data_IF_377329069133
#
_entry.id   IF_377329069133
#
_cell.length_a   1.000
_cell.length_b   1.000
_cell.length_c   1.000
_cell.angle_alpha   90.00
_cell.angle_beta   90.00
_cell.angle_gamma   90.00
#
_symmetry.space_group_name_H-M   'P 1'
#
loop_
_entity.id
_entity.type
_entity.pdbx_description
1 polymer ?
#
# COMPACT_ATOMS: atom_id res chain seq x y z
N UNK A 1 25.59 -26.01 -15.24
CA UNK A 1 25.23 -25.04 -14.99
C UNK A 1 23.62 -24.05 -14.93
N UNK A 2 22.89 -23.24 -13.96
CA UNK A 2 21.69 -23.05 -14.04
C UNK A 2 21.71 -21.26 -14.23
N UNK A 3 21.27 -21.02 -15.68
CA UNK A 3 20.57 -19.17 -15.47
C UNK A 3 19.20 -19.06 -15.38
N UNK A 4 18.89 -17.99 -14.66
CA UNK A 4 17.95 -18.02 -14.48
C UNK A 4 17.30 -16.01 -15.19
N UNK A 5 16.16 -16.57 -16.02
CA UNK A 5 16.19 -14.88 -16.98
C UNK A 5 14.65 -14.65 -15.94
N UNK A 6 15.15 -12.96 -15.83
CA UNK A 6 13.60 -12.57 -15.07
C UNK A 6 13.49 -11.37 -15.98
N UNK A 7 11.91 -11.31 -16.23
CA UNK A 7 11.46 -10.50 -17.60
C UNK A 7 10.48 -9.72 -16.96
N UNK A 8 10.71 -8.19 -16.60
CA UNK A 8 10.11 -7.02 -16.29
C UNK A 8 9.14 -6.37 -17.41
N UNK A 9 9.02 -6.94 -18.88
CA UNK A 9 8.30 -6.79 -19.46
C UNK A 9 6.69 -6.71 -19.52
N UNK A 10 5.96 -6.61 -20.29
CA UNK A 10 4.36 -6.80 -20.04
C UNK A 10 3.94 -7.76 -21.05
N UNK A 11 4.87 -8.60 -21.36
CA UNK A 11 4.28 -10.07 -22.41
C UNK A 11 3.15 -9.97 -23.29
N UNK A 12 3.23 -8.55 -24.20
CA UNK A 12 2.42 -8.44 -25.05
C UNK A 12 3.47 -9.13 -26.53
N UNK A 13 2.35 -9.52 -27.39
CA UNK A 13 2.21 -9.92 -28.71
C UNK A 13 3.23 -9.47 -29.41
N UNK A 14 4.85 -10.01 -29.56
CA UNK A 14 5.63 -9.51 -30.75
C UNK A 14 6.27 -8.19 -29.77
N UNK A 15 6.21 -8.53 -28.47
CA UNK A 15 7.67 -8.22 -27.99
C UNK A 15 9.11 -8.74 -28.30
N UNK A 16 9.84 -7.53 -28.52
CA UNK A 16 11.03 -7.59 -29.05
C UNK A 16 12.52 -8.43 -27.81
N UNK A 17 12.13 -8.18 -26.99
CA UNK A 17 12.99 -8.77 -26.06
C UNK A 17 12.56 -10.41 -25.63
N UNK A 18 11.07 -10.45 -25.92
CA UNK A 18 10.35 -11.60 -25.62
C UNK A 18 11.58 -12.80 -26.85
N UNK A 19 11.31 -12.30 -27.81
CA UNK A 19 11.94 -12.74 -28.99
C UNK A 19 13.91 -13.40 -28.91
N UNK A 20 13.92 -11.98 -28.36
CA UNK A 20 15.92 -12.07 -28.06
C UNK A 20 16.24 -13.50 -26.87
N UNK A 21 15.64 -13.22 -26.03
CA UNK A 21 15.28 -14.11 -24.81
C UNK A 21 15.13 -15.24 -25.05
N UNK A 22 14.04 -15.57 -25.88
CA UNK A 22 13.66 -16.84 -26.34
C UNK A 22 14.84 -17.34 -27.11
N UNK A 23 15.82 -16.96 -28.04
CA UNK A 23 16.97 -17.03 -28.86
C UNK A 23 18.19 -17.57 -27.96
N UNK A 24 18.30 -16.53 -26.95
CA UNK A 24 19.21 -16.82 -25.81
C UNK A 24 18.93 -18.22 -25.17
N UNK A 25 17.71 -18.37 -24.75
CA UNK A 25 17.40 -19.90 -24.07
C UNK A 25 17.70 -20.73 -25.22
N UNK A 26 17.32 -20.59 -26.13
CA UNK A 26 17.72 -21.84 -27.20
C UNK A 26 19.04 -22.10 -27.71
N UNK A 27 19.99 -21.10 -27.66
CA UNK A 27 21.80 -21.16 -27.29
C UNK A 27 22.13 -22.00 -26.27
N UNK A 28 21.39 -21.43 -24.97
CA UNK A 28 22.08 -22.12 -24.01
C UNK A 28 21.75 -23.49 -23.63
N UNK A 29 20.60 -24.08 -24.18
CA UNK A 29 19.50 -25.07 -23.82
C UNK A 29 21.18 -26.11 -24.77
N UNK A 30 21.24 -26.22 -26.01
CA UNK A 30 22.11 -26.36 -26.57
C UNK A 30 23.55 -26.86 -25.81
N UNK A 31 24.01 -25.89 -25.16
CA UNK A 31 25.18 -25.85 -24.55
C UNK A 31 24.72 -26.61 -23.16
N UNK A 32 23.78 -26.76 -23.27
CA UNK A 32 23.52 -28.02 -21.80
C UNK A 32 23.26 -27.04 -20.28
N UNK A 33 22.76 -25.75 -20.40
CA UNK A 33 22.30 -24.85 -19.69
C UNK A 33 20.76 -25.16 -19.40
N UNK A 34 20.72 -24.86 -17.91
CA UNK A 34 19.29 -25.21 -17.23
C UNK A 34 18.96 -23.66 -17.23
N UNK A 35 17.89 -23.45 -17.76
CA UNK A 35 17.40 -22.22 -18.27
C UNK A 35 16.01 -22.08 -17.66
N UNK A 36 16.03 -21.26 -16.59
CA UNK A 36 14.36 -20.95 -15.96
C UNK A 36 14.03 -19.12 -16.27
N UNK A 37 13.03 -19.74 -16.36
CA UNK A 37 12.00 -18.49 -17.01
C UNK A 37 11.50 -17.45 -16.22
N UNK A 38 11.22 -16.79 -15.35
CA UNK A 38 10.20 -15.91 -14.37
C UNK A 38 9.72 -14.71 -15.25
N UNK A 39 8.00 -14.94 -15.64
CA UNK A 39 7.31 -13.55 -15.94
C UNK A 39 7.13 -12.73 -14.46
N UNK A 40 8.03 -11.81 -14.43
CA UNK A 40 7.67 -10.98 -13.45
C UNK A 40 6.15 -10.33 -13.42
N UNK A 41 5.49 -9.94 -14.70
CA UNK A 41 4.46 -9.68 -14.60
C UNK A 41 2.75 -10.68 -14.50
N UNK A 42 3.27 -12.29 -14.77
CA UNK A 42 2.40 -13.64 -13.79
C UNK A 42 2.52 -13.12 -12.46
N UNK A 43 4.04 -12.89 -12.02
CA UNK A 43 4.58 -13.53 -10.33
C UNK A 43 4.34 -12.18 -9.73
N UNK A 44 3.60 -11.14 -10.18
CA UNK A 44 3.12 -9.66 -9.25
C UNK A 44 2.78 -9.75 -7.94
N UNK A 45 2.44 -10.85 -7.43
CA UNK A 45 2.30 -11.19 -6.07
C UNK A 45 3.25 -11.92 -5.06
N UNK A 46 4.35 -12.75 -6.00
CA UNK A 46 5.30 -13.31 -5.15
C UNK A 46 6.42 -13.14 -5.68
N UNK A 47 6.52 -11.92 -6.40
CA UNK A 47 7.84 -10.66 -6.91
C UNK A 47 8.83 -10.94 -5.48
N UNK A 48 8.25 -10.33 -3.77
CA UNK A 48 9.30 -10.53 -2.94
C UNK A 48 9.94 -11.74 -2.34
N UNK A 49 9.63 -13.07 -3.23
CA UNK A 49 9.99 -14.52 -3.11
C UNK A 49 11.33 -14.78 -4.09
N UNK A 50 10.79 -13.95 -5.12
CA UNK A 50 11.66 -14.25 -6.30
C UNK A 50 13.44 -14.29 -5.96
N UNK A 51 13.85 -13.28 -5.09
CA UNK A 51 15.45 -13.70 -4.83
C UNK A 51 15.88 -14.51 -4.52
N UNK A 52 14.86 -15.59 -3.82
CA UNK A 52 15.53 -16.37 -3.18
C UNK A 52 15.44 -17.85 -4.27
N UNK A 53 15.28 -17.22 -5.62
CA UNK A 53 15.18 -18.39 -6.77
C UNK A 53 16.56 -17.95 -6.78
N UNK A 54 17.45 -17.14 -6.89
CA UNK A 54 19.06 -16.78 -7.03
C UNK A 54 19.97 -17.86 -6.95
N UNK A 55 19.51 -18.18 -5.25
CA UNK A 55 20.50 -18.89 -4.39
C UNK A 55 20.90 -20.44 -5.47
N UNK A 56 19.76 -20.62 -5.95
CA UNK A 56 20.50 -22.11 -7.06
C UNK A 56 21.25 -21.95 -8.59
N UNK A 57 20.97 -20.55 -8.53
CA UNK A 57 21.59 -19.74 -10.12
C UNK A 57 22.90 -19.50 -10.20
N UNK A 58 23.93 -19.94 -11.52
CA UNK A 58 25.17 -19.65 -11.59
C UNK A 58 25.40 -18.28 -12.11
N UNK A 59 24.30 -17.57 -12.81
CA UNK A 59 23.67 -16.52 -13.44
C UNK A 59 22.56 -15.92 -13.84
N UNK A 60 22.37 -14.94 -14.16
CA UNK A 60 20.73 -14.51 -14.44
C UNK A 60 20.48 -13.43 -15.41
N UNK A 61 19.84 -13.30 -16.11
CA UNK A 61 19.55 -12.38 -16.74
C UNK A 61 18.52 -11.15 -16.47
N UNK A 62 18.73 -10.12 -16.48
CA UNK A 62 17.69 -9.34 -16.08
C UNK A 62 17.44 -8.86 -17.68
N UNK A 63 15.85 -9.46 -18.30
CA UNK A 63 15.50 -8.55 -19.30
C UNK A 63 14.07 -7.78 -19.21
N UNK A 64 14.30 -6.62 -19.86
CA UNK A 64 13.18 -5.51 -20.04
C UNK A 64 12.75 -5.01 -21.35
N UNK A 65 11.45 -4.53 -21.39
CA UNK A 65 11.29 -3.99 -22.82
C UNK A 65 10.55 -3.02 -22.29
N UNK A 66 11.56 -1.22 -23.03
CA UNK A 66 11.64 0.06 -23.08
C UNK A 66 10.22 0.24 -23.91
N UNK A 67 9.09 0.77 -23.05
CA UNK A 67 8.35 1.14 -23.94
C UNK A 67 7.98 2.31 -23.65
N UNK A 68 8.06 3.03 -22.64
CA UNK A 68 8.28 4.37 -22.44
C UNK A 68 9.47 4.87 -21.39
N UNK A 69 9.72 4.74 -20.39
CA UNK A 69 10.76 5.04 -19.65
C UNK A 69 11.49 4.37 -18.46
N UNK A 70 12.73 4.07 -18.50
CA UNK A 70 13.26 2.93 -17.54
C UNK A 70 12.96 1.56 -17.07
N UNK A 71 13.41 1.04 -16.52
CA UNK A 71 13.48 -0.62 -16.88
C UNK A 71 11.52 -1.23 -16.67
N UNK A 72 10.97 -0.19 -16.00
CA UNK A 72 9.74 -1.18 -15.96
C UNK A 72 9.37 -1.35 -13.68
N UNK A 73 8.47 -0.94 -14.23
CA UNK A 73 7.58 -1.48 -12.34
C UNK A 73 8.05 -2.54 -11.69
N UNK A 74 7.82 -3.96 -12.93
CA UNK A 74 7.89 -5.42 -11.85
C UNK A 74 9.81 -5.23 -11.85
N UNK A 75 10.55 -5.23 -13.06
CA UNK A 75 11.67 -5.14 -12.65
C UNK A 75 12.30 -4.51 -11.47
N UNK A 76 11.56 -2.86 -11.19
CA UNK A 76 11.85 -2.13 -10.58
C UNK A 76 11.82 -2.65 -9.11
N UNK A 77 10.60 -3.39 -8.74
CA UNK A 77 9.93 -4.27 -7.68
C UNK A 77 11.13 -5.17 -7.01
N UNK A 78 11.16 -6.18 -8.31
CA UNK A 78 12.58 -6.91 -8.62
C UNK A 78 13.78 -6.93 -8.03
N UNK A 79 13.87 -5.90 -8.50
CA UNK A 79 15.23 -5.35 -7.41
C UNK A 79 15.12 -4.89 -6.24
N UNK A 80 14.07 -3.49 -5.87
CA UNK A 80 13.97 -3.58 -4.43
C UNK A 80 13.87 -4.67 -3.66
N UNK A 81 13.38 -6.28 -4.05
CA UNK A 81 12.94 -7.24 -3.43
C UNK A 81 14.36 -7.86 -2.93
N UNK A 82 15.49 -8.15 -4.33
CA UNK A 82 16.55 -7.77 -3.99
C UNK A 82 17.30 -7.45 -2.94
N UNK A 83 17.27 -6.38 -2.99
CA UNK A 83 18.25 -5.31 -2.25
C UNK A 83 17.52 -5.82 -0.70
N UNK A 84 16.42 -5.81 -0.17
CA UNK A 84 15.66 -5.91 0.92
C UNK A 84 15.79 -7.56 1.34
N UNK A 85 15.36 -8.61 0.79
CA UNK A 85 15.67 -9.70 1.11
C UNK A 85 16.49 -10.82 0.48
N UNK A 86 17.47 -10.64 -0.43
CA UNK A 86 18.35 -11.42 -1.46
C UNK A 86 19.26 -11.11 -0.88
N UNK A 87 19.86 -13.02 -0.41
CA UNK A 87 20.90 -13.42 -0.34
C UNK A 87 22.21 -12.80 -1.06
N UNK A 88 23.07 -11.45 -0.51
CA UNK A 88 24.31 -10.63 -0.62
C UNK A 88 25.38 -11.43 -0.99
N UNK A 89 25.75 -12.46 -0.72
CA UNK A 89 26.70 -13.45 -0.57
C UNK A 89 26.74 -14.23 -2.04
N UNK A 90 25.50 -14.69 -1.66
CA UNK A 90 25.48 -15.71 -3.40
C UNK A 90 25.68 -13.91 -4.26
N UNK A 91 24.77 -12.89 -4.22
CA UNK A 91 25.43 -12.17 -5.32
C UNK A 91 26.43 -11.54 -5.61
N UNK A 92 27.78 -11.79 -4.78
CA UNK A 92 29.27 -11.38 -4.93
C UNK A 92 29.41 -12.83 -6.37
N UNK A 93 28.96 -14.10 -6.15
CA UNK A 93 29.39 -14.83 -6.94
C UNK A 93 28.37 -14.81 -8.12
N UNK A 94 27.35 -14.51 -8.41
CA UNK A 94 26.55 -14.22 -9.65
C UNK A 94 26.66 -13.03 -10.72
N UNK A 95 26.96 -14.09 -11.53
CA UNK A 95 26.62 -12.76 -13.05
C UNK A 95 25.55 -12.51 -13.90
N UNK A 96 25.48 -11.03 -14.05
CA UNK A 96 23.98 -10.89 -14.59
C UNK A 96 24.41 -10.37 -16.00
N UNK A 97 23.49 -10.66 -17.00
CA UNK A 97 23.85 -9.97 -18.43
C UNK A 97 22.40 -9.52 -18.34
N UNK A 98 22.45 -8.06 -18.81
CA UNK A 98 21.06 -7.39 -19.06
C UNK A 98 21.13 -7.00 -20.39
N UNK A 99 19.83 -7.44 -20.71
CA UNK A 99 18.88 -7.92 -22.18
C UNK A 99 18.00 -6.58 -22.37
N UNK A 100 18.05 -5.29 -22.98
CA UNK A 100 17.13 -4.31 -22.88
C UNK A 100 16.61 -4.39 -24.14
N UNK A 101 15.34 -4.41 -24.83
CA UNK A 101 14.73 -4.04 -25.93
C UNK A 101 13.97 -3.25 -25.95
N UNK A 102 13.67 -1.91 -27.32
CA UNK A 102 12.65 -0.81 -27.23
C UNK A 102 11.71 -0.70 -27.90
N UNK A 103 10.46 0.08 -27.89
CA UNK A 103 9.57 0.08 -28.97
C UNK A 103 9.71 1.95 -29.03
N UNK A 104 10.37 2.49 -27.48
CA UNK A 104 10.77 3.72 -27.37
C UNK A 104 11.94 4.10 -27.08
N UNK A 105 12.38 5.58 -27.36
CA UNK A 105 13.90 6.01 -27.04
C UNK A 105 14.18 5.75 -25.44
N UNK A 106 15.04 4.69 -24.37
CA UNK A 106 15.68 4.88 -23.91
C UNK A 106 16.31 3.44 -23.14
N UNK A 107 16.87 2.84 -24.19
CA UNK A 107 17.14 1.71 -24.03
C UNK A 107 18.54 1.06 -23.61
N UNK A 108 19.35 2.32 -24.03
CA UNK A 108 20.73 2.51 -22.78
C UNK A 108 21.11 2.77 -21.71
N UNK A 109 19.92 3.82 -21.28
CA UNK A 109 19.35 4.20 -20.06
C UNK A 109 18.89 3.11 -19.46
N UNK A 110 18.04 2.61 -19.78
CA UNK A 110 17.57 1.20 -18.77
C UNK A 110 18.58 0.45 -18.97
N UNK A 111 19.75 -0.14 -19.62
CA UNK A 111 20.40 -1.10 -19.57
C UNK A 111 22.01 -0.67 -18.81
N UNK A 112 21.95 0.74 -18.61
CA UNK A 112 22.79 1.36 -18.03
C UNK A 112 22.16 1.15 -16.20
N UNK A 113 20.73 1.40 -16.34
CA UNK A 113 20.21 1.16 -14.84
C UNK A 113 20.27 -0.17 -14.30
N UNK A 114 20.28 -1.05 -15.11
CA UNK A 114 20.24 -2.74 -14.64
C UNK A 114 21.38 -3.37 -13.94
N UNK A 115 22.84 -2.85 -14.63
CA UNK A 115 23.88 -2.72 -14.75
C UNK A 115 24.15 -2.30 -13.23
N UNK A 116 23.85 -0.76 -13.15
CA UNK A 116 24.16 -0.21 -12.08
C UNK A 116 23.95 -0.95 -10.77
N UNK A 117 21.84 -1.22 -10.76
CA UNK A 117 21.56 -1.62 -9.83
C UNK A 117 22.48 -3.33 -9.70
N UNK A 118 22.61 -3.95 -10.31
CA UNK A 118 23.21 -5.18 -10.11
C UNK A 118 24.57 -5.08 -9.31
N UNK A 119 25.27 -4.17 -9.89
CA UNK A 119 26.84 -3.84 -9.41
C UNK A 119 26.09 -3.34 -7.82
N UNK A 120 25.23 -2.68 -7.47
CA UNK A 120 25.09 -2.02 -6.09
C UNK A 120 24.16 -2.99 -4.96
N UNK A 121 23.90 -4.08 -5.68
CA UNK A 121 23.62 -5.54 -5.01
C UNK A 121 24.83 -6.50 -4.32
N UNK A 122 25.82 -5.91 -5.37
CA UNK A 122 27.12 -6.86 -5.17
C UNK A 122 27.42 -7.88 -6.34
N UNK A 123 26.70 -7.97 -7.13
CA UNK A 123 27.35 -8.56 -8.03
C UNK A 123 28.02 -8.46 -9.38
N UNK A 124 28.35 -9.28 -10.14
CA UNK A 124 28.87 -9.39 -10.93
C UNK A 124 28.23 -8.90 -13.01
N UNK A 125 28.31 -7.84 -12.88
CA UNK A 125 27.89 -7.53 -14.62
C UNK A 125 28.36 -7.82 -15.88
N UNK A 126 28.16 -8.63 -16.65
CA UNK A 126 28.79 -8.91 -17.63
C UNK A 126 27.94 -7.99 -18.87
N UNK A 127 28.80 -8.01 -19.81
CA UNK A 127 28.33 -7.13 -21.07
C UNK A 127 27.20 -7.39 -22.16
N UNK A 128 25.90 -6.60 -21.93
CA UNK A 128 24.61 -6.99 -21.81
C UNK A 128 24.40 -6.79 -23.48
N UNK A 129 23.15 -6.72 -23.84
CA UNK A 129 22.73 -6.02 -25.32
C UNK A 129 22.00 -5.14 -25.08
N UNK A 130 21.07 -4.10 -25.92
CA UNK A 130 20.38 -3.08 -25.55
C UNK A 130 20.21 -2.78 -27.33
N UNK A 131 18.56 -3.19 -28.22
CA UNK A 131 18.49 -2.66 -29.42
C UNK A 131 17.12 -1.79 -29.42
N UNK A 132 16.55 -0.40 -29.88
CA UNK A 132 15.41 -0.43 -30.56
C UNK A 132 15.28 -1.21 -31.65
N UNK A 133 13.75 -1.31 -31.79
CA UNK A 133 13.29 -2.61 -32.89
C UNK A 133 12.08 -1.68 -33.17
N UNK A 134 12.05 -1.10 -34.04
CA UNK A 134 10.85 -0.23 -34.93
C UNK A 134 10.02 -1.27 -35.70
N UNK A 135 10.02 -2.62 -36.12
CA UNK A 135 9.24 -3.49 -36.93
C UNK A 135 9.67 -4.85 -36.01
N UNK A 136 9.11 -5.49 -35.61
CA UNK A 136 9.37 -6.52 -35.22
C UNK A 136 9.25 -7.92 -36.15
N UNK A 137 9.20 -7.41 -37.45
CA UNK A 137 8.91 -8.74 -38.12
C UNK A 137 10.10 -8.79 -39.09
N UNK A 138 10.45 -7.77 -39.49
CA UNK A 138 11.75 -7.51 -40.12
C UNK A 138 12.85 -7.87 -39.20
N UNK A 139 13.05 -7.55 -37.60
CA UNK A 139 14.52 -8.01 -37.34
C UNK A 139 14.30 -9.59 -36.20
N UNK A 140 12.80 -10.28 -36.68
CA UNK A 140 12.98 -11.68 -36.06
C UNK A 140 13.62 -12.28 -37.17
N UNK A 141 13.17 -12.09 -38.65
CA UNK A 141 13.87 -12.49 -39.93
C UNK A 141 15.44 -12.39 -40.24
N UNK A 142 15.84 -11.34 -39.78
CA UNK A 142 17.15 -10.33 -40.24
C UNK A 142 18.06 -11.34 -39.16
N UNK A 143 19.27 -12.00 -40.28
CA UNK A 143 20.28 -13.39 -39.78
C UNK A 143 21.43 -12.55 -38.97
N UNK A 144 21.71 -11.05 -39.73
CA UNK A 144 22.61 -10.78 -38.91
C UNK A 144 22.64 -10.31 -37.19
N UNK A 145 21.60 -10.06 -37.37
CA UNK A 145 20.88 -9.92 -35.81
C UNK A 145 20.65 -11.05 -35.16
N UNK A 146 20.19 -12.26 -35.21
CA UNK A 146 20.93 -13.72 -34.67
C UNK A 146 21.53 -14.14 -34.62
N UNK A 147 22.63 -13.78 -35.27
CA UNK A 147 23.99 -14.33 -35.19
C UNK A 147 24.92 -12.96 -33.94
N UNK A 148 24.23 -12.01 -33.97
CA UNK A 148 24.63 -11.02 -32.61
C UNK A 148 23.79 -11.70 -31.47
N UNK A 149 22.77 -11.78 -31.34
CA UNK A 149 22.54 -12.47 -29.98
C UNK A 149 22.88 -13.70 -30.01
N UNK A 150 23.60 -15.15 -30.74
CA UNK A 150 23.80 -15.89 -30.75
C UNK A 150 25.10 -15.89 -30.07
N UNK A 151 26.12 -15.12 -30.26
CA UNK A 151 27.32 -14.64 -30.25
C UNK A 151 27.48 -14.23 -28.23
N UNK A 152 26.30 -13.52 -28.36
CA UNK A 152 26.38 -12.88 -27.12
C UNK A 152 25.71 -14.00 -25.75
N UNK A 153 24.92 -14.68 -26.14
CA UNK A 153 24.31 -16.16 -25.50
C UNK A 153 25.60 -16.76 -25.06
N UNK A 154 26.63 -17.19 -26.02
CA UNK A 154 27.60 -18.08 -25.88
C UNK A 154 28.81 -17.39 -25.24
N UNK A 155 28.86 -15.84 -25.16
CA UNK A 155 29.95 -15.43 -24.29
C UNK A 155 29.56 -15.18 -22.88
N UNK A 156 28.22 -15.26 -23.10
CA UNK A 156 27.09 -15.39 -21.55
C UNK A 156 27.82 -16.59 -20.51
N UNK A 157 27.48 -17.74 -21.37
CA UNK A 157 28.27 -19.13 -21.36
C UNK A 157 29.22 -19.45 -21.07
N UNK A 158 30.01 -18.40 -21.51
CA UNK A 158 31.54 -18.52 -21.20
C UNK A 158 32.41 -17.50 -20.06
N UNK A 159 31.76 -16.65 -19.82
CA UNK A 159 32.14 -15.64 -18.90
C UNK A 159 31.51 -16.58 -17.88
N UNK A 160 30.64 -17.04 -17.42
CA UNK A 160 29.83 -17.49 -16.02
C UNK A 160 30.91 -19.18 -16.07
N UNK A 161 30.81 -19.95 -17.49
CA UNK A 161 31.97 -20.96 -16.85
C UNK A 161 33.38 -21.29 -16.62
N UNK A 162 34.13 -20.03 -16.87
CA UNK A 162 35.59 -19.48 -16.87
C UNK A 162 35.49 -18.82 -15.54
N UNK A 163 34.68 -18.51 -15.03
CA UNK A 163 34.54 -17.62 -13.84
C UNK A 163 35.17 -16.46 -14.04
N UNK A 164 34.91 -15.81 -15.00
CA UNK A 164 36.00 -14.31 -15.58
C UNK A 164 35.74 -12.83 -14.50
N UNK A 165 36.73 -12.58 -13.80
CA UNK A 165 37.27 -12.00 -12.77
C UNK A 165 36.97 -10.74 -13.45
N UNK A 166 36.06 -9.78 -13.19
CA UNK A 166 36.19 -8.56 -13.16
C UNK A 166 36.53 -7.55 -12.58
N UNK A 167 37.40 -6.64 -13.04
CA UNK A 167 38.12 -5.46 -13.00
C UNK A 167 36.95 -4.71 -11.72
N UNK A 168 37.98 -3.94 -10.62
CA UNK A 168 37.54 -3.36 -9.83
C UNK A 168 36.44 -1.94 -9.95
N UNK A 169 35.20 -2.11 -9.40
CA UNK A 169 34.61 -0.88 -10.13
C UNK A 169 34.45 0.58 -8.73
N UNK A 170 34.08 1.42 -8.94
CA UNK A 170 34.05 2.63 -7.84
C UNK A 170 33.04 2.10 -6.74
N UNK A 171 32.07 1.66 -7.40
CA UNK A 171 30.36 0.93 -6.47
C UNK A 171 31.51 0.15 -5.59
N UNK A 172 31.56 -0.86 -5.74
CA UNK A 172 32.24 -2.20 -5.24
C UNK A 172 33.26 -1.40 -4.06
N UNK A 173 34.41 -0.61 -4.69
CA UNK A 173 35.39 0.10 -3.43
C UNK A 173 34.39 1.06 -2.38
N UNK A 174 33.49 1.62 -3.02
CA UNK A 174 32.79 2.66 -1.91
C UNK A 174 31.69 1.86 -0.81
N UNK A 175 31.56 0.56 -1.39
CA UNK A 175 30.65 0.18 -0.63
C UNK A 175 31.80 -0.63 1.00
N UNK A 176 32.97 -0.67 0.34
CA UNK A 176 33.52 -1.13 1.37
C UNK A 176 34.53 0.07 2.27
N UNK A 177 34.29 0.96 2.16
CA UNK A 177 34.38 2.50 3.04
C UNK A 177 33.21 2.90 3.52
N UNK A 178 32.24 3.04 3.01
CA UNK A 178 30.94 2.90 4.04
C UNK A 178 30.23 2.08 4.40
N UNK A 179 30.91 0.90 5.15
CA UNK A 179 30.33 -0.42 5.92
C UNK A 179 29.49 0.58 7.19
N UNK A 180 28.02 0.12 7.37
CA UNK A 180 27.43 0.03 8.11
C UNK A 180 26.66 1.44 8.41
N UNK A 181 25.76 1.81 7.19
CA UNK A 181 24.40 1.90 7.22
C UNK A 181 23.53 0.70 8.30
N UNK A 182 23.07 1.23 9.31
CA UNK A 182 22.07 0.11 10.22
C UNK A 182 21.44 -1.03 9.28
N UNK A 183 21.59 -1.75 8.87
CA UNK A 183 21.21 -2.99 8.48
C UNK A 183 21.34 -4.31 9.30
N UNK A 184 20.25 -4.34 10.03
CA UNK A 184 20.74 -6.26 10.73
C UNK A 184 20.72 -7.00 9.72
N UNK A 185 22.26 -7.56 9.96
CA UNK A 185 22.57 -8.32 8.81
C UNK A 185 21.52 -9.84 9.26
N UNK A 186 20.60 -9.76 8.84
CA UNK A 186 19.99 -11.14 8.22
C UNK A 186 20.52 -12.54 8.12
N UNK A 187 20.26 -13.31 8.72
CA UNK A 187 21.13 -14.92 8.31
C UNK A 187 20.12 -14.96 7.08
N UNK A 188 20.76 -15.71 5.77
CA UNK A 188 19.51 -16.21 5.19
C UNK A 188 18.32 -16.50 4.84
N UNK A 189 18.12 -17.46 6.33
CA UNK A 189 17.38 -18.06 7.14
C UNK A 189 16.61 -16.98 7.01
N UNK A 190 16.73 -15.96 8.31
CA UNK A 190 15.93 -15.11 8.55
C UNK A 190 15.28 -14.23 7.50
N UNK A 191 16.24 -13.95 5.82
CA UNK A 191 16.13 -13.02 5.02
C UNK A 191 14.65 -13.98 4.26
N UNK A 192 15.05 -15.40 3.54
CA UNK A 192 13.38 -16.10 2.99
C UNK A 192 12.63 -16.08 4.08
N UNK A 193 12.30 -16.10 5.29
CA UNK A 193 11.33 -16.36 6.44
C UNK A 193 10.55 -14.53 6.17
N UNK A 194 11.10 -14.00 6.14
CA UNK A 194 10.44 -12.40 5.80
C UNK A 194 10.35 -12.10 4.59
N UNK A 195 11.05 -12.91 3.83
CA UNK A 195 10.44 -12.74 1.93
C UNK A 195 8.74 -13.94 2.13
N UNK A 196 8.84 -15.00 2.83
CA UNK A 196 7.89 -15.61 2.61
C UNK A 196 6.59 -13.90 3.64
N UNK A 197 6.99 -14.11 4.83
CA UNK A 197 6.16 -12.72 5.47
C UNK A 197 5.60 -11.80 4.71
N UNK A 198 6.76 -11.26 3.70
CA UNK A 198 6.39 -10.17 3.14
C UNK A 198 5.57 -10.81 1.38
N UNK A 199 5.30 -11.83 0.86
CA UNK A 199 4.69 -12.37 0.25
C UNK A 199 2.74 -12.92 0.45
N UNK A 200 3.25 -12.90 1.79
CA UNK A 200 1.64 -13.18 2.38
C UNK A 200 0.95 -12.57 2.85
N UNK A 201 -0.32 -12.70 1.42
CA UNK A 201 -1.19 -11.66 1.37
C UNK A 201 -2.03 -12.15 2.75
N UNK A 202 -1.67 -13.38 3.84
CA UNK A 202 -2.72 -13.73 4.70
C UNK A 202 -2.70 -12.92 5.43
N UNK A 203 -1.58 -11.81 5.88
CA UNK A 203 -1.72 -10.85 6.85
C UNK A 203 -3.02 -9.79 6.40
N UNK A 204 -3.12 -9.65 5.39
CA UNK A 204 -3.55 -8.10 4.76
C UNK A 204 -5.02 -9.03 4.59
N UNK A 205 -4.78 -10.41 4.21
CA UNK A 205 -6.38 -10.80 4.27
C UNK A 205 -6.99 -11.15 5.79
N UNK A 206 -6.10 -11.76 6.71
CA UNK A 206 -6.51 -11.40 8.06
C UNK A 206 -6.74 -10.56 8.83
N UNK A 207 -5.78 -9.63 8.64
CA UNK A 207 -6.51 -8.13 8.51
C UNK A 207 -7.51 -7.12 8.30
N UNK A 208 -8.34 -7.82 7.09
CA UNK A 208 -9.56 -7.85 6.71
C UNK A 208 -10.69 -8.65 6.71
N UNK A 209 -10.09 -10.17 7.23
CA UNK A 209 -11.31 -10.93 7.92
C UNK A 209 -11.08 -10.38 9.50
N UNK A 210 -10.22 -10.20 10.37
CA UNK A 210 -10.26 -9.51 11.42
C UNK A 210 -10.72 -7.83 11.43
N UNK A 211 -10.64 -7.64 10.91
CA UNK A 211 -11.66 -6.20 10.68
C UNK A 211 -12.96 -6.43 10.67
N UNK A 212 -13.41 -7.69 9.67
CA UNK A 212 -14.71 -8.46 9.48
C UNK A 212 -15.51 -8.76 10.97
N UNK A 213 -14.40 -9.63 11.55
CA UNK A 213 -14.86 -10.38 12.27
C UNK A 213 -14.64 -9.43 13.72
N UNK A 214 -13.51 -8.22 13.82
CA UNK A 214 -13.81 -7.04 14.78
C UNK A 214 -15.29 -6.22 14.58
N UNK A 215 -15.19 -5.78 13.51
CA UNK A 215 -17.01 -5.26 13.03
C UNK A 215 -17.87 -6.22 13.43
N UNK A 216 -18.45 -7.31 12.83
CA UNK A 216 -19.05 -8.07 13.08
C UNK A 216 -18.95 -8.49 15.16
N UNK A 217 -17.80 -8.53 15.77
CA UNK A 217 -18.03 -8.29 16.96
C UNK A 217 -18.03 -7.20 18.05
N UNK A 218 -17.82 -6.12 16.85
CA UNK A 218 -18.25 -4.50 17.42
C UNK A 218 -19.97 -4.78 17.04
N UNK A 219 -20.60 -5.47 16.06
CA UNK A 219 -21.51 -5.14 15.98
C UNK A 219 -22.72 -6.41 16.80
N UNK A 220 -21.83 -7.37 17.04
CA UNK A 220 -22.30 -8.48 18.02
C UNK A 220 -22.03 -7.77 19.89
N UNK A 221 -21.07 -7.10 20.16
CA UNK A 221 -20.99 -6.70 21.36
C UNK A 221 -21.78 -5.01 21.56
N UNK A 222 -22.42 -4.60 19.92
CA UNK A 222 -23.14 -3.72 20.51
C UNK A 222 -24.53 -4.03 20.59
N UNK A 223 -24.86 -5.53 20.00
CA UNK A 223 -26.18 -5.89 20.34
C UNK A 223 -25.91 -6.82 21.66
N UNK A 224 -24.95 -7.15 23.04
CA UNK A 224 -24.80 -7.47 23.50
C UNK A 224 -23.77 -6.97 24.81
N UNK A 225 -23.40 -5.72 24.58
CA UNK A 225 -23.70 -4.55 25.30
C UNK A 225 -24.25 -3.75 24.54
N UNK A 226 -25.74 -3.87 25.72
CA UNK A 226 -26.94 -2.98 26.06
C UNK A 226 -25.82 -1.65 25.96
N UNK A 227 -25.29 -0.77 25.30
CA UNK A 227 -25.44 0.41 24.90
C UNK A 227 -26.29 1.24 25.90
N UNK A 228 -26.30 1.33 27.64
CA UNK A 228 -27.30 1.96 28.41
C UNK A 228 -28.23 3.20 27.02
N UNK A 229 -29.40 3.13 26.91
CA UNK A 229 -30.29 3.98 25.70
C UNK A 229 -30.63 5.29 26.90
N UNK A 230 -30.09 4.95 27.92
CA UNK A 230 -30.87 6.16 29.21
C UNK A 230 -29.18 6.63 29.41
N UNK A 231 -28.02 6.85 28.52
CA UNK A 231 -26.66 7.81 28.78
C UNK A 231 -26.53 8.29 27.55
N UNK A 232 -27.34 8.43 26.06
CA UNK A 232 -26.71 8.41 24.83
C UNK A 232 -27.08 9.98 25.17
N UNK A 233 -26.14 10.84 24.67
CA UNK A 233 -26.60 12.51 24.51
C UNK A 233 -26.26 12.95 25.81
N UNK A 234 -26.19 12.39 27.04
CA UNK A 234 -26.25 12.76 28.23
C UNK A 234 -24.41 13.65 28.42
N UNK A 235 -23.48 12.99 27.96
CA UNK A 235 -21.64 12.65 27.74
C UNK A 235 -22.07 14.50 27.00
N UNK A 236 -22.29 14.37 25.89
CA UNK A 236 -22.33 15.46 24.79
C UNK A 236 -22.82 16.87 25.52
N UNK A 237 -23.90 16.88 26.36
CA UNK A 237 -24.86 17.58 27.16
C UNK A 237 -23.51 18.16 28.27
N UNK A 238 -23.02 17.00 28.80
CA UNK A 238 -21.97 17.87 29.92
C UNK A 238 -21.23 18.34 29.59
N UNK A 239 -20.28 17.96 28.31
CA UNK A 239 -18.95 18.39 27.55
C UNK A 239 -19.15 19.77 27.07
N UNK A 240 -20.45 20.36 26.68
CA UNK A 240 -20.89 21.59 25.82
C UNK A 240 -21.24 22.72 26.78
N UNK A 241 -21.71 22.26 28.04
CA UNK A 241 -22.12 23.56 29.01
C UNK A 241 -21.19 24.04 29.18
N UNK A 242 -21.85 25.23 28.81
CA UNK A 242 -20.87 26.77 29.60
C UNK A 242 -21.81 27.28 30.90
N UNK A 243 -20.81 27.69 32.24
CA UNK A 243 -21.71 27.66 33.20
C UNK A 243 -21.58 28.89 33.04
N UNK A 244 -21.69 29.76 32.15
CA UNK A 244 -21.58 32.13 32.15
C UNK A 244 -23.03 32.07 32.29
N UNK A 245 -23.74 31.47 31.99
CA UNK A 245 -25.33 32.41 31.35
C UNK A 245 -26.05 32.12 32.69
N UNK A 246 -27.02 33.22 33.12
CA UNK A 246 -28.08 33.12 34.08
C UNK A 246 -29.35 32.79 34.11
N UNK A 247 -29.00 30.82 33.52
CA UNK A 247 -30.43 30.38 32.66
C UNK A 247 -30.57 29.10 34.27
N UNK A 248 -32.15 29.84 34.45
CA UNK A 248 -32.70 28.39 35.26
C UNK A 248 -33.99 27.75 34.19
N UNK A 249 -33.64 27.07 33.53
CA UNK A 249 -34.63 26.15 32.80
C UNK A 249 -34.48 25.02 32.68
N UNK A 250 -36.11 24.46 32.66
CA UNK A 250 -36.49 22.51 32.61
C UNK A 250 -36.38 22.30 31.13
N UNK A 251 -35.93 21.71 30.19
CA UNK A 251 -36.04 21.22 29.04
C UNK A 251 -36.35 19.68 28.87
N UNK A 252 -37.78 19.52 28.04
CA UNK A 252 -37.67 18.19 28.24
C UNK A 252 -37.78 17.58 26.29
N UNK A 253 -37.28 16.51 25.56
CA UNK A 253 -36.71 16.05 24.52
C UNK A 253 -37.58 15.13 23.67
N UNK A 254 -38.37 15.05 23.51
CA UNK A 254 -39.05 13.65 23.05
C UNK A 254 -38.38 13.39 21.94
N UNK A 255 -37.55 12.27 21.89
CA UNK A 255 -36.67 11.94 20.49
C UNK A 255 -37.60 10.75 20.24
N UNK A 256 -38.85 10.42 18.60
CA UNK A 256 -39.45 10.12 18.50
C UNK A 256 -39.02 8.56 18.18
N UNK A 257 -37.52 8.57 18.07
CA UNK A 257 -36.89 6.67 17.67
C UNK A 257 -37.00 6.33 19.46
N UNK A 258 -37.04 7.55 20.00
CA UNK A 258 -36.17 6.74 21.94
C UNK A 258 -37.62 6.82 22.61
N UNK A 259 -37.56 5.44 23.44
CA UNK A 259 -39.30 5.25 24.77
C UNK A 259 -39.28 6.33 25.36
N UNK A 260 -38.10 6.92 26.68
CA UNK A 260 -37.79 7.92 27.12
C UNK A 260 -37.45 8.81 26.89
N UNK A 261 -38.24 10.25 27.10
CA UNK A 261 -37.75 11.63 27.00
C UNK A 261 -36.30 11.75 28.00
N UNK A 262 -35.54 12.60 27.04
CA UNK A 262 -34.04 13.50 27.77
C UNK A 262 -34.63 14.69 28.40
N UNK A 263 -34.79 14.62 29.69
CA UNK A 263 -34.59 15.46 30.71
C UNK A 263 -33.22 16.68 30.79
N UNK A 264 -33.20 17.62 30.32
CA UNK A 264 -31.91 18.62 30.68
C UNK A 264 -32.25 19.49 31.71
N UNK A 265 -31.61 19.65 32.96
CA UNK A 265 -32.08 20.83 34.07
C UNK A 265 -31.16 21.64 33.84
N UNK A 266 -30.82 23.08 33.95
CA UNK A 266 -30.19 23.75 33.76
C UNK A 266 -30.86 25.07 35.25
N UNK A 267 -29.85 24.89 36.59
CA UNK A 267 -29.89 25.95 37.73
C UNK A 267 -28.34 26.38 37.63
N UNK A 268 -28.92 27.75 37.26
CA UNK A 268 -27.37 28.40 37.40
C UNK A 268 -26.30 28.00 36.47
N UNK A 269 -25.09 27.48 37.45
CA UNK A 269 -23.74 26.97 37.36
C UNK A 269 -24.16 25.35 37.03
N UNK A 270 -24.52 24.64 37.66
CA UNK A 270 -24.92 23.28 37.84
C UNK A 270 -26.41 23.00 36.62
N UNK A 271 -25.34 21.30 35.56
CA UNK A 271 -26.20 20.78 34.72
C UNK A 271 -27.01 19.75 35.35
N UNK A 272 -28.17 18.91 35.52
CA UNK A 272 -28.53 18.03 35.37
C UNK A 272 -29.13 17.17 34.25
N UNK A 273 -28.52 16.00 33.56
CA UNK A 273 -29.25 15.60 32.46
C UNK A 273 -29.58 14.11 32.71
N UNK A 274 -30.83 14.04 32.45
CA UNK A 274 -31.50 12.28 32.68
C UNK A 274 -31.97 11.68 31.58
N UNK A 275 -32.12 10.49 31.31
CA UNK A 275 -33.46 10.57 30.94
C UNK A 275 -34.62 9.54 31.78
N UNK A 276 -36.13 10.05 31.55
CA UNK A 276 -37.13 10.45 32.76
C UNK A 276 -38.34 11.07 32.05
N UNK A 277 -39.31 11.10 33.07
CA UNK A 277 -40.34 11.71 32.84
C UNK A 277 -40.08 12.93 33.91
N UNK A 278 -40.36 14.24 33.74
CA UNK A 278 -40.38 15.58 34.31
C UNK A 278 -42.00 15.76 33.91
N UNK A 279 -42.80 16.25 35.38
CA UNK A 279 -44.10 16.12 35.04
C UNK A 279 -44.78 17.63 34.60
N UNK A 280 -43.78 18.43 34.99
CA UNK A 280 -43.66 20.06 34.33
C UNK A 280 -42.34 20.69 33.49
N UNK A 281 -41.85 20.68 32.45
CA UNK A 281 -41.47 20.70 31.66
C UNK A 281 -41.69 22.48 31.20
N UNK A 282 -40.64 23.58 31.16
CA UNK A 282 -40.69 24.35 31.19
C UNK A 282 -41.00 25.02 29.47
N UNK A 283 -40.18 24.36 28.75
CA UNK A 283 -40.15 24.21 27.28
C UNK A 283 -39.93 22.23 26.98
N UNK A 284 -40.90 22.19 26.46
CA UNK A 284 -40.84 20.81 25.43
C UNK A 284 -40.62 20.80 24.38
N UNK A 285 -39.41 19.89 23.78
CA UNK A 285 -38.99 19.91 22.15
C UNK A 285 -39.31 18.49 21.60
N UNK A 286 -40.36 18.43 20.04
CA UNK A 286 -40.02 16.98 19.86
C UNK A 286 -39.35 17.36 18.50
N UNK A 287 -38.74 16.02 18.41
CA UNK A 287 -37.72 15.59 17.13
C UNK A 287 -36.78 14.42 17.22
N UNK A 288 -36.35 14.05 15.66
CA UNK A 288 -35.78 12.76 15.57
C UNK A 288 -34.22 12.83 15.75
N UNK A 289 -33.81 11.54 16.11
CA UNK A 289 -32.08 10.98 16.06
C UNK A 289 -31.65 11.97 15.36
N UNK A 290 -31.49 11.71 14.02
CA UNK A 290 -31.15 12.27 12.96
C UNK A 290 -30.97 13.84 13.42
N UNK A 291 -32.05 14.90 13.88
CA UNK A 291 -32.07 16.10 13.97
C UNK A 291 -31.16 16.35 15.18
N UNK A 292 -31.59 15.56 16.41
CA UNK A 292 -30.95 15.43 17.67
C UNK A 292 -29.12 15.34 17.22
N UNK A 293 -28.80 14.07 16.55
CA UNK A 293 -27.73 14.25 16.43
C UNK A 293 -26.87 15.28 15.39
N UNK A 294 -27.33 15.63 14.52
CA UNK A 294 -27.08 17.04 13.63
C UNK A 294 -27.03 18.68 14.71
N UNK A 295 -27.60 18.80 15.98
CA UNK A 295 -27.21 19.30 16.25
C UNK A 295 -26.60 18.96 18.11
N UNK A 296 -26.10 17.71 17.95
CA UNK A 296 -24.94 17.60 19.21
C UNK A 296 -23.63 17.64 18.45
N UNK A 297 -23.85 17.48 17.26
CA UNK A 297 -22.36 17.72 16.01
C UNK A 297 -22.15 18.64 16.03
N UNK A 298 -22.98 20.15 16.15
CA UNK A 298 -22.53 21.48 15.52
C UNK A 298 -22.81 21.71 14.77
N UNK A 299 -23.85 20.87 13.55
CA UNK A 299 -23.84 21.39 12.29
C UNK A 299 -25.23 22.24 12.44
N UNK A 300 -26.37 22.17 13.25
CA UNK A 300 -27.23 22.70 13.36
C UNK A 300 -27.33 23.72 14.99
N UNK A 301 -28.30 24.91 15.18
CA UNK A 301 -28.49 24.78 16.45
C UNK A 301 -29.94 24.74 16.77
N UNK A 302 -30.00 24.54 18.11
CA UNK A 302 -31.94 24.29 18.65
C UNK A 302 -33.06 25.25 17.80
N UNK A 303 -32.57 26.87 17.94
CA UNK A 303 -33.19 27.86 17.33
C UNK A 303 -33.24 27.41 15.59
N UNK A 304 -32.02 26.76 14.76
CA UNK A 304 -32.46 26.82 13.54
C UNK A 304 -33.39 25.48 12.99
N UNK A 305 -33.43 24.21 14.09
CA UNK A 305 -34.34 22.77 13.75
C UNK A 305 -35.46 23.66 14.30
N UNK A 306 -35.78 24.86 14.91
CA UNK A 306 -37.15 25.36 15.01
C UNK A 306 -37.70 25.89 14.28
N UNK A 307 -36.49 26.80 13.51
CA UNK A 307 -37.27 27.77 12.26
C UNK A 307 -37.55 26.62 11.34
N UNK A 308 -36.57 25.85 10.67
CA UNK A 308 -36.66 25.11 9.54
C UNK A 308 -37.72 24.36 10.00
N UNK A 309 -38.61 23.84 10.66
CA UNK A 309 -39.68 23.35 11.04
C UNK A 309 -39.05 21.42 11.08
N UNK A 310 -37.84 20.95 11.77
CA UNK A 310 -37.40 19.75 11.76
C UNK A 310 -37.91 19.64 13.33
N UNK A 311 -37.97 20.56 14.27
CA UNK A 311 -38.29 20.10 15.63
C UNK A 311 -39.37 21.28 15.79
N UNK A 312 -40.26 20.53 16.44
CA UNK A 312 -41.54 21.39 17.29
C UNK A 312 -41.51 21.28 18.42
N UNK A 313 -41.54 22.89 19.11
CA UNK A 313 -41.52 22.99 20.37
C UNK A 313 -42.65 23.46 21.33
N UNK A 314 -42.69 23.37 22.41
CA UNK A 314 -44.10 23.81 23.31
C UNK A 314 -43.60 24.37 24.75
N UNK A 315 -43.58 25.62 24.65
CA UNK A 315 -43.40 26.54 25.90
C UNK A 315 -43.03 27.66 25.94
N UNK A 316 -42.28 28.30 26.80
CA UNK A 316 -41.60 29.83 26.61
C UNK A 316 -40.84 29.59 25.14
N UNK A 317 -41.00 29.82 24.25
CA UNK A 317 -39.89 30.22 23.11
C UNK A 317 -38.75 30.94 23.59
N UNK A 318 -38.59 32.11 24.39
CA UNK A 318 -37.79 32.99 25.10
C UNK A 318 -36.31 32.15 25.53
N UNK A 319 -36.55 30.76 26.35
CA UNK A 319 -36.07 30.16 26.86
C UNK A 319 -35.29 28.95 25.50
N UNK A 320 -35.84 28.83 24.54
CA UNK A 320 -35.19 28.00 23.35
C UNK A 320 -34.04 29.11 23.32
N UNK A 321 -33.96 30.04 23.03
CA UNK A 321 -32.77 30.73 22.51
C UNK A 321 -31.35 30.50 23.68
N UNK A 322 -31.99 30.17 24.74
CA UNK A 322 -30.91 30.03 25.79
C UNK A 322 -30.33 28.74 26.00
N UNK A 323 -30.84 27.87 25.37
CA UNK A 323 -30.30 26.60 25.05
C UNK A 323 -28.94 26.70 24.03
N UNK A 324 -29.25 27.20 23.23
CA UNK A 324 -27.96 27.59 22.42
C UNK A 324 -27.46 28.19 23.07
N UNK A 325 -27.45 29.48 23.96
CA UNK A 325 -26.14 29.71 24.88
C UNK A 325 -25.75 29.22 25.84
N UNK A 326 -26.28 28.13 26.52
CA UNK A 326 -25.81 27.27 27.20
C UNK A 326 -24.97 26.24 26.90
N UNK A 327 -25.84 25.83 25.70
CA UNK A 327 -24.20 24.67 24.95
C UNK A 327 -23.56 25.05 23.66
N UNK A 328 -22.64 25.57 23.94
CA UNK A 328 -21.85 25.71 23.02
C UNK A 328 -21.18 24.59 21.98
N UNK A 329 -22.41 23.61 21.03
CA UNK A 329 -22.58 22.56 20.37
C UNK A 329 -21.71 23.15 18.96
N UNK A 330 -22.01 24.76 18.55
CA UNK A 330 -21.73 25.35 17.48
C UNK A 330 -20.38 26.37 17.62
N UNK A 331 -19.32 26.10 16.71
CA UNK A 331 -18.36 26.58 17.10
C UNK A 331 -18.57 28.47 16.18
N UNK A 332 -18.79 29.49 16.70
CA UNK A 332 -18.24 30.49 16.20
C UNK A 332 -17.04 30.61 15.54
N UNK A 333 -17.03 30.74 14.04
CA UNK A 333 -15.23 30.88 13.74
C UNK A 333 -15.13 32.85 14.33
#
# INVERSE_FOLDING_TARGET
MKINIYYGGRGIINDPTLFVIGRISQVLDELNVKVEKFNLYELKNTITTLPASINDADGIILATTVEWFGIGGYMQQFLDACWLYGNKEKFETTYMCPVVMSTAPGEREAMTSLTLAWEMLGGLPLPGMCAYVEDFVSFEIEQDYLAIIEKKAENLYRSISQKTKSLPTSNKAVKRISGAGRNIPLTPQESEQLSKYAADETYVQQQKEDIEELTNLFKGKMEHAGVDENLMYIGDFREKFVPSVNVNAVYKFMIKERKKPLIVQISNSDLNCYYGNHEDPEVLCKLNDDVMNRIVSGQMTFQRAFMSGDMQVKGDFRRLRMLDQAFAFVKED
#
